data_IF_797573082559
#
_entry.id   IF_797573082559
#
_cell.length_a   1.000
_cell.length_b   1.000
_cell.length_c   1.000
_cell.angle_alpha   90.00
_cell.angle_beta   90.00
_cell.angle_gamma   90.00
#
_symmetry.space_group_name_H-M   'P 1'
#
loop_
_entity.id
_entity.type
_entity.pdbx_description
1 polymer ?
#
# COMPACT_ATOMS: atom_id res chain seq x y z
N UNK A 1 2.83 2.38 21.56
CA UNK A 1 1.89 3.14 20.32
C UNK A 1 2.71 3.42 19.97
N UNK A 2 3.56 2.96 18.94
CA UNK A 2 3.80 3.74 17.23
C UNK A 2 3.13 4.84 16.99
N UNK A 3 4.15 6.31 16.94
CA UNK A 3 3.72 7.25 16.64
C UNK A 3 3.39 6.80 15.53
N UNK A 4 2.49 7.62 15.03
CA UNK A 4 1.96 7.82 13.59
C UNK A 4 2.67 9.03 13.17
N UNK A 5 3.57 8.44 12.40
CA UNK A 5 4.55 8.98 11.61
C UNK A 5 3.66 9.82 10.58
N UNK A 6 3.92 11.14 10.46
CA UNK A 6 2.90 12.08 9.18
C UNK A 6 3.63 11.13 7.97
N UNK A 7 2.68 10.80 6.67
CA UNK A 7 3.09 10.27 5.68
C UNK A 7 3.73 11.31 5.02
N UNK A 8 5.18 10.73 4.70
CA UNK A 8 5.80 12.03 4.14
C UNK A 8 5.01 12.35 2.57
N UNK A 9 4.69 13.59 2.99
CA UNK A 9 3.14 14.26 1.98
C UNK A 9 3.85 15.16 0.99
N UNK A 10 5.14 15.10 1.34
CA UNK A 10 6.45 16.11 0.96
C UNK A 10 7.19 15.65 -0.12
N UNK A 11 7.88 14.17 0.32
CA UNK A 11 8.59 13.51 -0.28
C UNK A 11 8.35 13.42 -2.00
N UNK A 12 7.27 13.29 -2.33
CA UNK A 12 6.61 13.31 -3.73
C UNK A 12 5.83 13.94 -4.22
N UNK A 13 5.85 14.59 -5.58
CA UNK A 13 4.74 15.24 -5.81
C UNK A 13 3.29 14.07 -6.38
N UNK A 14 2.28 15.05 -5.60
CA UNK A 14 0.73 14.36 -5.97
C UNK A 14 0.20 14.18 -7.34
N UNK A 15 0.13 13.38 -8.02
CA UNK A 15 -0.55 12.68 -9.39
C UNK A 15 -2.01 13.64 -9.35
N UNK A 16 -2.75 14.42 -10.25
CA UNK A 16 -3.64 14.79 -10.34
C UNK A 16 -3.79 14.81 -11.89
N UNK A 17 -4.97 13.48 -11.39
CA UNK A 17 -5.20 13.00 -12.77
C UNK A 17 -6.57 13.42 -13.50
N UNK A 18 -6.95 13.87 -14.94
CA UNK A 18 -7.95 13.99 -15.43
C UNK A 18 -8.67 14.98 -14.91
N UNK A 19 -7.86 15.78 -14.13
CA UNK A 19 -8.93 17.17 -13.40
C UNK A 19 -9.20 17.84 -14.48
N UNK A 20 -11.01 18.26 -14.34
CA UNK A 20 -11.10 19.59 -14.77
C UNK A 20 -10.57 20.53 -14.49
N UNK A 21 -10.37 22.03 -15.20
CA UNK A 21 -9.17 23.23 -14.78
C UNK A 21 -10.05 23.40 -13.30
N UNK A 22 -11.54 23.75 -13.43
CA UNK A 22 -11.95 24.53 -12.31
C UNK A 22 -11.82 23.67 -10.96
N UNK A 23 -11.40 22.08 -10.75
CA UNK A 23 -10.92 21.50 -9.86
C UNK A 23 -9.32 21.39 -9.66
N UNK A 24 -8.81 21.84 -11.11
CA UNK A 24 -7.66 21.56 -10.59
C UNK A 24 -7.25 22.76 -9.78
N UNK A 25 -7.93 24.09 -10.18
CA UNK A 25 -7.53 25.41 -9.65
C UNK A 25 -7.57 25.41 -8.16
N UNK A 26 -8.41 24.80 -7.88
CA UNK A 26 -9.15 24.48 -6.37
C UNK A 26 -7.82 23.30 -6.04
N UNK A 27 -7.76 22.44 -6.47
CA UNK A 27 -6.79 21.73 -5.62
C UNK A 27 -5.11 22.42 -5.79
N UNK A 28 -4.97 23.03 -6.88
CA UNK A 28 -3.39 23.79 -6.72
C UNK A 28 -3.27 24.61 -5.13
N UNK A 29 -4.42 25.37 -5.42
CA UNK A 29 -4.40 26.30 -4.42
C UNK A 29 -4.36 25.71 -2.71
N UNK A 30 -5.66 24.42 -2.67
CA UNK A 30 -4.84 23.94 -1.45
C UNK A 30 -4.18 23.26 -1.20
N UNK A 31 -3.63 22.52 -2.07
CA UNK A 31 -2.63 21.93 -2.02
C UNK A 31 -0.86 22.76 -1.80
N UNK A 32 -0.86 23.36 -2.31
CA UNK A 32 0.10 24.32 -2.61
C UNK A 32 0.11 25.31 -1.04
N UNK A 33 -0.79 25.33 -0.59
CA UNK A 33 -0.84 26.12 0.91
C UNK A 33 -0.41 25.00 2.08
N UNK A 34 -0.89 23.89 1.85
CA UNK A 34 -0.13 22.80 2.77
C UNK A 34 1.39 22.65 2.80
N UNK A 35 1.58 23.37 1.51
CA UNK A 35 3.36 22.43 1.39
C UNK A 35 3.56 21.54 0.25
N UNK A 36 2.26 20.81 -0.26
CA UNK A 36 2.07 19.90 -0.96
C UNK A 36 2.68 19.67 -2.03
N UNK A 37 3.35 19.33 -2.97
CA UNK A 37 4.01 19.51 -4.05
C UNK A 37 3.01 18.18 -5.15
N UNK A 38 2.56 19.15 -6.21
CA UNK A 38 1.75 18.62 -7.46
C UNK A 38 2.04 18.54 -8.42
N UNK A 39 1.35 17.55 -9.61
CA UNK A 39 1.56 17.79 -11.04
C UNK A 39 0.50 17.06 -11.65
N UNK A 40 0.43 17.23 -12.78
CA UNK A 40 -0.89 17.37 -13.59
C UNK A 40 -0.46 15.70 -15.22
N UNK A 41 -1.51 15.05 -15.02
CA UNK A 41 -1.57 13.69 -15.35
C UNK A 41 -3.01 13.56 -16.65
N UNK A 42 -2.20 13.81 -17.62
CA UNK A 42 -3.88 13.73 -18.78
C UNK A 42 -3.99 12.77 -20.08
N UNK A 43 -4.74 11.90 -19.79
CA UNK A 43 -4.61 10.90 -20.83
C UNK A 43 -3.35 10.02 -20.13
N UNK A 44 -3.26 8.57 -20.86
CA UNK A 44 -2.54 7.59 -20.55
C UNK A 44 -1.25 8.07 -20.70
N UNK A 45 -0.92 8.93 -19.37
CA UNK A 45 0.63 9.33 -19.37
C UNK A 45 1.10 8.11 -18.48
N UNK A 46 2.77 7.98 -19.03
CA UNK A 46 3.66 6.92 -17.36
C UNK A 46 3.41 7.97 -16.45
N UNK A 47 3.53 7.32 -15.33
CA UNK A 47 3.68 7.30 -14.33
C UNK A 47 5.07 7.89 -13.99
N UNK A 48 5.56 9.04 -12.93
CA UNK A 48 6.89 9.01 -12.89
C UNK A 48 7.24 8.17 -12.17
N UNK A 49 8.66 7.94 -12.26
CA UNK A 49 9.67 6.54 -11.52
C UNK A 49 9.71 6.26 -10.02
N UNK A 50 9.08 7.45 -9.70
CA UNK A 50 8.84 7.42 -7.70
C UNK A 50 7.00 7.17 -7.57
N UNK A 51 7.39 6.16 -6.65
CA UNK A 51 5.73 5.90 -5.96
C UNK A 51 5.23 7.20 -5.22
N UNK A 52 4.29 7.87 -5.87
CA UNK A 52 3.37 9.20 -4.97
C UNK A 52 3.09 8.29 -3.57
N UNK A 53 2.64 9.08 -2.72
CA UNK A 53 2.02 8.65 -1.60
C UNK A 53 0.16 8.54 -1.70
N UNK A 54 -0.31 8.97 -2.72
CA UNK A 54 -1.59 8.82 -3.15
C UNK A 54 -1.97 9.71 -4.48
N UNK A 55 -3.06 9.39 -5.66
CA UNK A 55 -3.19 9.66 -6.50
C UNK A 55 -4.75 10.17 -6.32
N UNK A 56 -4.74 11.56 -6.85
CA UNK A 56 -6.10 12.27 -7.10
C UNK A 56 -6.62 11.85 -8.51
N UNK A 57 -7.91 11.43 -8.53
CA UNK A 57 -8.63 11.13 -9.97
C UNK A 57 -9.95 12.05 -10.01
N UNK A 58 -10.38 12.74 -11.12
CA UNK A 58 -11.59 12.76 -10.94
C UNK A 58 -12.69 12.29 -12.30
N UNK A 59 -13.71 11.65 -11.27
CA UNK A 59 -14.73 11.03 -11.88
C UNK A 59 -15.46 11.25 -13.10
N UNK A 60 -15.74 12.30 -13.05
CA UNK A 60 -16.51 12.79 -14.25
C UNK A 60 -15.73 13.23 -15.61
N UNK A 61 -14.33 13.56 -15.74
CA UNK A 61 -13.61 13.92 -16.21
C UNK A 61 -12.83 12.71 -16.70
N UNK A 62 -12.50 11.29 -16.24
CA UNK A 62 -11.57 10.37 -16.32
C UNK A 62 -11.70 9.99 -17.75
N UNK A 63 -10.54 10.00 -18.19
CA UNK A 63 -9.79 9.30 -19.59
C UNK A 63 -9.07 8.65 -19.45
N UNK A 64 -8.25 8.34 -18.35
CA UNK A 64 -6.88 7.59 -18.48
C UNK A 64 -6.83 6.41 -17.92
N UNK A 65 -7.54 5.32 -18.18
CA UNK A 65 -7.33 4.01 -17.58
C UNK A 65 -6.44 2.87 -17.96
N UNK A 66 -5.38 3.13 -18.19
CA UNK A 66 -3.89 2.74 -18.88
C UNK A 66 -3.26 3.39 -17.18
N UNK A 67 -3.42 4.67 -17.45
CA UNK A 67 -2.38 5.38 -15.93
C UNK A 67 -2.74 4.61 -14.36
N UNK A 68 -4.41 4.59 -14.69
CA UNK A 68 -5.28 3.96 -13.41
C UNK A 68 -4.76 2.38 -13.31
N UNK A 69 -4.84 1.64 -14.02
CA UNK A 69 -4.33 0.46 -14.23
C UNK A 69 -2.81 -0.19 -13.56
N UNK A 70 -1.99 0.86 -13.88
CA UNK A 70 -0.45 1.16 -13.46
C UNK A 70 -0.71 1.21 -11.87
N UNK A 71 -1.52 2.37 -11.75
CA UNK A 71 -1.64 2.61 -9.94
C UNK A 71 -1.58 1.79 -9.37
N UNK A 72 -3.19 1.21 -9.74
CA UNK A 72 -3.95 0.02 -8.95
C UNK A 72 -2.71 -0.87 -8.51
N UNK A 73 -1.90 -1.48 -10.00
CA UNK A 73 -0.84 -2.20 -9.76
C UNK A 73 0.17 -1.85 -8.86
N UNK A 74 0.70 -0.78 -8.57
CA UNK A 74 1.49 -0.35 -7.93
C UNK A 74 1.27 -0.55 -6.33
N UNK A 75 -0.19 -0.79 -6.58
CA UNK A 75 -1.06 -0.77 -4.66
C UNK A 75 -0.98 0.89 -4.36
N UNK A 76 -0.88 2.20 -5.31
CA UNK A 76 -0.99 3.49 -4.67
C UNK A 76 -2.46 3.68 -4.71
N UNK A 77 -2.75 4.45 -3.63
CA UNK A 77 -4.16 4.87 -3.20
C UNK A 77 -4.76 5.77 -3.37
N UNK A 78 -5.86 5.74 -4.63
CA UNK A 78 -6.72 6.42 -5.54
C UNK A 78 -7.83 7.37 -4.53
N UNK A 79 -7.79 7.98 -4.75
CA UNK A 79 -8.64 9.29 -4.24
C UNK A 79 -9.65 9.83 -5.15
N UNK A 80 -10.70 9.49 -5.41
CA UNK A 80 -11.70 9.82 -6.26
C UNK A 80 -12.03 10.93 -5.67
N UNK A 81 -12.54 11.93 -7.02
CA UNK A 81 -12.80 13.29 -6.99
C UNK A 81 -14.19 13.33 -7.28
N UNK A 82 -15.41 13.63 -6.86
CA UNK A 82 -16.51 14.21 -7.66
C UNK A 82 -17.25 15.26 -7.19
N UNK A 83 -18.05 15.75 -7.96
CA UNK A 83 -19.27 16.61 -7.70
C UNK A 83 -20.64 16.27 -7.20
N UNK A 84 -21.10 15.05 -7.11
CA UNK A 84 -22.28 14.69 -6.34
C UNK A 84 -21.73 13.00 -5.57
N UNK A 85 -22.66 13.04 -4.69
CA UNK A 85 -22.45 11.69 -3.36
C UNK A 85 -23.84 10.63 -3.57
N UNK A 86 -23.90 10.54 -4.75
CA UNK A 86 -24.84 9.37 -5.31
C UNK A 86 -24.15 8.33 -5.15
N UNK A 87 -25.25 7.12 -5.11
CA UNK A 87 -24.68 5.61 -4.96
C UNK A 87 -23.96 5.14 -6.48
N UNK A 88 -24.52 5.89 -7.40
CA UNK A 88 -23.92 5.47 -8.71
C UNK A 88 -22.36 5.74 -8.62
N UNK A 89 -21.84 6.97 -8.12
CA UNK A 89 -20.42 7.53 -8.37
C UNK A 89 -19.52 6.68 -7.29
N UNK A 90 -20.32 6.29 -6.08
CA UNK A 90 -19.46 5.35 -5.09
C UNK A 90 -19.36 4.60 -5.84
N UNK A 91 -20.73 3.70 -6.65
CA UNK A 91 -19.81 2.45 -7.24
C UNK A 91 -18.83 2.54 -8.24
N UNK A 92 -19.19 3.87 -9.10
CA UNK A 92 -18.05 4.11 -9.98
C UNK A 92 -16.46 4.02 -9.58
N UNK A 93 -16.06 4.83 -8.19
CA UNK A 93 -15.00 4.63 -7.80
C UNK A 93 -14.54 3.88 -7.14
N UNK A 94 -15.39 2.59 -6.37
CA UNK A 94 -15.08 1.18 -6.30
C UNK A 94 -14.49 0.73 -7.50
N UNK A 95 -15.22 0.39 -8.61
CA UNK A 95 -14.93 0.04 -9.83
C UNK A 95 -13.26 0.27 -10.13
N UNK A 96 -12.99 1.76 -10.55
CA UNK A 96 -11.70 2.00 -10.35
C UNK A 96 -10.94 1.86 -9.34
N UNK A 97 -11.09 1.33 -8.47
CA UNK A 97 -10.24 0.90 -7.11
C UNK A 97 -10.10 2.38 -6.16
N UNK A 98 -10.67 3.57 -6.28
CA UNK A 98 -10.95 4.22 -5.56
C UNK A 98 -10.66 4.09 -3.86
N UNK A 99 -9.91 4.36 -3.00
CA UNK A 99 -9.64 3.91 -1.68
C UNK A 99 -10.08 5.01 -0.24
N UNK A 100 -10.71 6.21 -1.10
CA UNK A 100 -11.29 7.29 -0.29
C UNK A 100 -11.84 8.06 -1.59
N UNK A 101 -13.08 8.33 -1.47
CA UNK A 101 -14.06 9.54 -1.94
C UNK A 101 -13.74 10.93 -1.25
N UNK A 102 -13.86 12.51 -2.30
CA UNK A 102 -13.53 13.75 -1.96
C UNK A 102 -13.94 14.32 -2.90
N UNK A 103 -15.37 14.90 -1.72
CA UNK A 103 -16.26 15.47 -2.59
C UNK A 103 -16.17 17.20 -2.49
N UNK A 104 -17.15 17.60 -4.09
CA UNK A 104 -16.78 19.02 -4.36
C UNK A 104 -17.97 19.95 -3.22
N UNK A 105 -17.31 20.94 -2.45
CA UNK A 105 -16.51 21.70 -2.75
C UNK A 105 -14.94 20.91 -2.21
N UNK A 106 -13.82 21.60 -3.06
CA UNK A 106 -12.78 20.92 -2.38
C UNK A 106 -12.34 21.96 -1.35
N UNK A 107 -12.03 21.87 0.00
CA UNK A 107 -11.30 22.17 1.06
C UNK A 107 -10.16 21.35 1.39
N UNK A 108 -9.29 23.04 2.04
CA UNK A 108 -8.21 21.99 2.42
C UNK A 108 -8.26 21.14 3.55
N UNK A 109 -9.13 21.31 4.56
CA UNK A 109 -9.54 20.47 5.69
C UNK A 109 -9.97 18.98 4.70
N UNK A 110 -10.86 18.83 3.64
CA UNK A 110 -11.02 17.62 3.17
C UNK A 110 -10.08 16.85 2.89
N UNK A 111 -9.44 17.55 2.07
CA UNK A 111 -8.11 17.28 0.99
C UNK A 111 -7.38 16.01 1.99
N UNK A 112 -6.83 17.17 3.02
CA UNK A 112 -5.78 16.46 3.89
C UNK A 112 -6.66 15.03 4.93
N UNK A 113 -7.84 15.36 5.35
CA UNK A 113 -8.55 13.93 5.95
C UNK A 113 -8.32 12.46 5.42
N UNK A 114 -8.63 13.20 3.90
CA UNK A 114 -8.91 12.13 2.79
C UNK A 114 -7.59 11.45 2.63
N UNK A 115 -6.52 12.21 2.12
CA UNK A 115 -4.99 11.94 2.08
C UNK A 115 -4.34 11.41 3.50
N UNK A 116 -4.75 11.63 4.53
CA UNK A 116 -4.16 10.63 5.75
C UNK A 116 -5.13 9.87 5.83
N UNK A 117 -6.47 9.58 5.75
CA UNK A 117 -7.32 8.27 5.64
C UNK A 117 -6.46 6.64 4.43
N UNK A 118 -6.19 7.49 3.23
CA UNK A 118 -6.07 6.61 2.00
C UNK A 118 -4.69 6.28 2.69
N UNK A 119 -3.89 6.96 2.92
CA UNK A 119 -2.18 6.36 2.95
C UNK A 119 -2.20 5.85 3.79
N UNK A 120 -2.69 6.10 5.22
CA UNK A 120 -3.05 5.05 6.57
C UNK A 120 -3.29 3.68 6.40
N UNK A 121 -4.61 3.80 5.70
CA UNK A 121 -5.19 2.43 5.13
C UNK A 121 -4.35 1.48 4.60
N UNK A 122 -3.55 2.01 3.11
CA UNK A 122 -3.03 1.52 2.70
C UNK A 122 -1.57 1.00 3.78
N UNK A 123 -1.00 1.63 4.89
CA UNK A 123 0.15 1.09 5.33
C UNK A 123 -0.41 0.10 6.51
N UNK A 124 -1.88 0.00 6.30
CA UNK A 124 -2.23 -1.22 7.45
C UNK A 124 -2.62 -2.45 6.75
N UNK A 125 -2.85 -2.03 5.45
CA UNK A 125 -2.60 -3.19 4.18
C UNK A 125 -1.61 -3.85 3.84
N UNK A 126 -0.73 -3.06 4.01
CA UNK A 126 0.73 -3.62 3.44
C UNK A 126 1.52 -3.96 4.96
N UNK A 127 0.70 -3.81 6.28
CA UNK A 127 1.64 -4.34 7.35
C UNK A 127 0.96 -5.68 7.39
N UNK A 128 -0.11 -5.78 7.06
CA UNK A 128 -1.26 -7.20 7.56
C UNK A 128 -0.82 -8.26 6.33
N UNK A 129 -0.44 -7.49 5.13
CA UNK A 129 0.24 -8.31 4.19
C UNK A 129 1.48 -8.71 4.76
N UNK A 130 2.78 -8.21 4.70
CA UNK A 130 3.96 -8.09 5.19
C UNK A 130 3.68 -9.48 6.61
N UNK A 131 2.81 -9.23 7.08
CA UNK A 131 2.44 -10.67 8.36
C UNK A 131 1.91 -11.83 7.97
N UNK A 132 0.82 -11.87 6.44
CA UNK A 132 0.67 -12.93 6.76
C UNK A 132 1.84 -13.67 5.63
N UNK A 133 2.50 -13.12 4.66
CA UNK A 133 3.46 -13.36 3.95
C UNK A 133 4.96 -14.11 4.74
N UNK A 134 5.52 -14.03 6.17
CA UNK A 134 6.13 -14.09 7.27
C UNK A 134 4.87 -15.66 7.72
N UNK A 135 4.39 -15.28 8.10
CA UNK A 135 3.46 -16.51 8.51
C UNK A 135 3.52 -18.02 7.11
N UNK A 136 3.15 -17.61 6.38
CA UNK A 136 3.00 -18.18 4.99
C UNK A 136 4.32 -19.28 4.84
N UNK A 137 5.62 -18.50 5.02
CA UNK A 137 7.38 -18.65 5.42
C UNK A 137 7.47 -19.77 6.10
N UNK A 138 6.88 -19.22 7.25
CA UNK A 138 7.01 -20.45 8.60
C UNK A 138 6.32 -21.69 8.25
N UNK A 139 4.64 -21.28 8.10
CA UNK A 139 4.13 -22.40 7.65
C UNK A 139 4.89 -23.75 6.77
N UNK A 140 5.10 -23.06 5.87
CA UNK A 140 6.19 -23.67 4.09
C UNK A 140 7.35 -24.51 4.89
N UNK A 141 7.86 -24.04 5.86
CA UNK A 141 9.31 -24.60 6.57
C UNK A 141 9.12 -25.51 7.45
N UNK A 142 8.06 -25.62 7.98
CA UNK A 142 7.31 -26.58 9.21
C UNK A 142 7.42 -27.92 8.62
N UNK A 143 6.84 -28.49 7.67
CA UNK A 143 7.22 -29.98 7.00
C UNK A 143 9.16 -30.55 6.92
N UNK A 144 9.55 -29.56 6.52
CA UNK A 144 11.08 -29.38 6.44
C UNK A 144 11.89 -29.31 7.66
N UNK A 145 11.44 -28.30 8.82
CA UNK A 145 11.97 -28.57 10.38
C UNK A 145 11.41 -30.07 10.77
N UNK A 146 10.29 -30.62 10.29
CA UNK A 146 9.62 -31.84 11.09
C UNK A 146 10.35 -33.11 10.95
N UNK A 147 10.85 -33.22 9.25
CA UNK A 147 11.87 -33.58 8.57
C UNK A 147 13.16 -33.80 9.24
N UNK A 148 13.64 -32.84 9.49
CA UNK A 148 15.04 -32.83 10.12
C UNK A 148 14.92 -33.43 11.48
N UNK A 149 14.22 -32.81 12.18
CA UNK A 149 13.93 -33.43 13.37
C UNK A 149 13.70 -34.76 13.47
N UNK A 150 13.01 -35.73 12.60
CA UNK A 150 12.80 -36.88 12.50
C UNK A 150 14.17 -37.90 12.24
N UNK A 151 14.93 -37.19 11.24
CA UNK A 151 16.18 -37.94 11.00
C UNK A 151 16.77 -37.56 12.05
N UNK A 152 17.59 -36.42 12.69
CA UNK A 152 18.36 -36.43 14.01
C UNK A 152 17.87 -37.53 15.14
N UNK A 153 16.73 -37.27 15.34
CA UNK A 153 15.59 -38.56 16.39
C UNK A 153 16.45 -39.90 16.02
N UNK A 154 15.97 -40.60 14.80
CA UNK A 154 16.51 -41.93 14.27
C UNK A 154 18.16 -42.36 14.22
N UNK A 155 18.79 -40.90 13.63
CA UNK A 155 20.57 -41.13 13.43
C UNK A 155 20.95 -41.44 14.91
N UNK A 156 20.74 -40.52 15.95
CA UNK A 156 21.02 -40.14 16.98
C UNK A 156 20.74 -40.78 18.31
N UNK A 157 19.27 -41.53 18.31
CA UNK A 157 18.81 -42.21 19.07
C UNK A 157 18.19 -41.00 20.54
N UNK A 158 18.17 -39.72 20.28
CA UNK A 158 17.90 -38.68 20.91
C UNK A 158 16.25 -38.49 20.85
N UNK A 159 15.99 -37.89 21.85
CA UNK A 159 14.35 -37.42 22.35
C UNK A 159 14.14 -35.94 21.81
N UNK A 160 12.64 -35.93 20.77
CA UNK A 160 12.27 -34.56 20.45
C UNK A 160 13.00 -33.12 20.75
N UNK A 161 13.36 -33.36 22.41
CA UNK A 161 14.07 -31.81 22.92
C UNK A 161 15.33 -31.48 22.27
N UNK A 162 15.86 -33.03 22.70
CA UNK A 162 17.39 -32.99 22.60
C UNK A 162 17.68 -32.64 21.16
N UNK A 163 16.73 -33.25 20.11
CA UNK A 163 17.32 -32.82 18.41
C UNK A 163 16.76 -31.16 18.19
N UNK A 164 15.92 -30.75 18.58
CA UNK A 164 15.57 -29.36 18.25
C UNK A 164 16.56 -28.41 19.21
N UNK A 165 17.15 -28.90 20.30
CA UNK A 165 18.44 -28.10 20.55
C UNK A 165 19.52 -28.01 20.39
N UNK A 166 19.67 -28.93 19.05
CA UNK A 166 21.06 -29.16 18.09
C UNK A 166 20.79 -28.73 16.87
N UNK A 167 19.47 -29.00 16.59
CA UNK A 167 19.39 -27.94 14.97
C UNK A 167 19.38 -26.72 14.99
N UNK A 168 19.07 -25.80 16.30
CA UNK A 168 18.83 -24.60 16.85
C UNK A 168 20.46 -23.98 17.10
N UNK A 169 21.14 -25.12 17.82
CA UNK A 169 22.78 -24.60 17.77
C UNK A 169 23.31 -24.84 16.49
N UNK A 170 23.28 -25.64 15.75
CA UNK A 170 23.55 -25.32 14.30
C UNK A 170 23.65 -24.54 13.39
N UNK A 171 22.29 -24.36 13.09
CA UNK A 171 21.28 -22.69 12.79
C UNK A 171 21.78 -21.46 13.20
N UNK A 172 22.58 -21.46 14.43
CA UNK A 172 23.51 -20.69 14.80
C UNK A 172 24.86 -20.18 14.42
N UNK A 173 25.11 -21.24 14.30
CA UNK A 173 26.74 -21.46 13.96
C UNK A 173 27.14 -21.55 12.41
N UNK A 174 26.16 -22.09 11.58
CA UNK A 174 26.33 -21.80 10.33
C UNK A 174 25.65 -20.50 9.94
N UNK A 175 25.18 -19.64 10.60
CA UNK A 175 24.01 -18.15 10.52
C UNK A 175 22.74 -18.43 9.70
N UNK A 176 22.42 -19.54 9.29
CA UNK A 176 21.19 -19.92 8.46
C UNK A 176 20.12 -20.73 8.74
N UNK A 177 19.39 -20.30 8.89
CA UNK A 177 17.42 -20.65 8.92
C UNK A 177 17.63 -22.16 9.29
N UNK A 178 16.87 -22.57 10.44
CA UNK A 178 16.36 -23.93 10.75
C UNK A 178 15.60 -24.83 8.99
N UNK A 179 14.69 -23.58 8.69
CA UNK A 179 14.07 -23.99 7.77
C UNK A 179 14.97 -24.48 6.38
N UNK A 180 16.33 -23.83 6.16
CA UNK A 180 17.23 -24.22 5.28
C UNK A 180 18.01 -25.42 5.42
#
# INVERSE_FOLDING_TARGET
>A
MKTLLSPDLDAQPLPLVDCEARSREALEKNLTRMGIRWHHLTGDEALPPLTPCAVLVELEAFASPLTLSQINLAGIPVIALTSHEGLYQVQRALELGATALLTKPITQRAIYTTLMMAVGLRQQLHDIQQQQMLLRQRLAAMPQITQALAAQMQAESIDEQQAWVRLRSESMCTNQSVAQ
#
